data_IF_072764024950
#
_entry.id   IF_072764024950
#
_cell.length_a   1.000
_cell.length_b   1.000
_cell.length_c   1.000
_cell.angle_alpha   90.00
_cell.angle_beta   90.00
_cell.angle_gamma   90.00
#
_symmetry.space_group_name_H-M   'P 1'
#
loop_
_entity.id
_entity.type
_entity.pdbx_description
1 polymer ?
#
# COMPACT_ATOMS: atom_id res chain seq x y z
N UNK A 1 16.92 33.42 -29.60
CA UNK A 1 16.75 33.25 -28.56
C UNK A 1 15.45 33.24 -27.83
N UNK A 2 15.10 32.23 -26.40
CA UNK A 2 13.83 32.73 -25.35
C UNK A 2 14.18 34.01 -24.40
N UNK A 3 13.36 34.28 -24.64
CA UNK A 3 13.47 35.49 -23.31
C UNK A 3 12.06 35.22 -21.90
N UNK A 4 12.33 35.52 -20.94
CA UNK A 4 11.70 35.29 -19.53
C UNK A 4 10.26 36.13 -19.95
N UNK A 5 9.85 36.29 -19.03
CA UNK A 5 7.84 36.96 -18.86
C UNK A 5 8.41 38.45 -18.95
N UNK A 6 9.95 38.95 -18.12
CA UNK A 6 10.42 40.42 -18.77
C UNK A 6 11.00 40.77 -19.40
N UNK A 7 11.42 39.93 -20.71
CA UNK A 7 11.87 40.35 -21.83
C UNK A 7 13.31 39.85 -21.48
N UNK A 8 14.18 39.40 -20.71
CA UNK A 8 15.81 39.34 -20.50
C UNK A 8 15.78 37.74 -21.19
N UNK A 9 16.99 37.98 -21.78
CA UNK A 9 17.28 36.91 -22.24
C UNK A 9 18.10 36.23 -21.64
N UNK A 10 17.41 34.32 -21.22
CA UNK A 10 17.93 33.47 -20.39
C UNK A 10 19.51 33.14 -20.41
N UNK A 11 20.24 33.27 -19.62
CA UNK A 11 21.55 33.35 -19.68
C UNK A 11 22.46 31.75 -19.77
N UNK A 12 21.15 30.88 -19.17
CA UNK A 12 21.90 29.30 -18.86
C UNK A 12 20.58 28.50 -19.12
N UNK A 13 21.72 27.79 -20.22
CA UNK A 13 20.79 26.49 -20.55
C UNK A 13 20.59 25.25 -19.36
N UNK A 14 19.08 25.51 -18.52
CA UNK A 14 18.79 24.59 -17.80
C UNK A 14 19.18 23.06 -18.70
N UNK A 15 20.02 21.77 -18.77
CA UNK A 15 19.84 20.60 -19.20
C UNK A 15 19.63 20.14 -17.64
N UNK A 16 18.47 19.00 -17.58
CA UNK A 16 17.39 18.03 -16.67
C UNK A 16 18.69 16.72 -17.54
N UNK A 17 19.10 16.11 -16.85
CA UNK A 17 19.96 15.16 -17.44
C UNK A 17 18.98 13.99 -16.42
N UNK A 18 18.03 13.18 -17.21
CA UNK A 18 17.14 12.18 -16.94
C UNK A 18 17.83 10.76 -17.21
N UNK A 19 17.86 9.97 -15.96
CA UNK A 19 18.32 8.15 -16.49
C UNK A 19 17.37 7.70 -16.43
N UNK A 20 16.99 7.25 -17.52
CA UNK A 20 15.95 5.94 -17.66
C UNK A 20 16.52 4.96 -16.85
N UNK A 21 15.89 4.49 -15.80
CA UNK A 21 16.18 3.16 -15.53
C UNK A 21 15.36 2.08 -15.90
N UNK A 22 15.72 0.86 -16.13
CA UNK A 22 15.26 -0.33 -16.79
C UNK A 22 14.11 -0.32 -16.56
N UNK A 23 12.64 -1.08 -17.23
CA UNK A 23 11.50 -1.28 -17.08
C UNK A 23 11.71 -2.02 -15.57
N UNK A 24 10.96 -1.20 -14.90
CA UNK A 24 10.34 -2.74 -13.40
C UNK A 24 8.75 -3.37 -13.90
N UNK A 25 8.97 -4.39 -14.12
CA UNK A 25 7.70 -5.05 -14.03
C UNK A 25 7.24 -6.01 -12.90
N UNK A 26 7.69 -5.54 -11.67
CA UNK A 26 7.52 -5.94 -10.53
C UNK A 26 6.46 -5.81 -10.18
N UNK A 27 5.26 -6.53 -10.04
CA UNK A 27 4.23 -6.18 -9.46
C UNK A 27 4.07 -6.87 -7.91
N UNK A 28 3.27 -5.69 -7.03
CA UNK A 28 3.56 -6.02 -5.58
C UNK A 28 3.08 -7.34 -5.13
N UNK A 29 3.18 -8.06 -4.13
CA UNK A 29 3.53 -9.57 -4.11
C UNK A 29 2.92 -9.48 -2.50
N UNK A 30 1.57 -10.20 -2.12
CA UNK A 30 0.78 -9.21 -0.45
C UNK A 30 1.57 -11.04 -0.07
N UNK A 31 2.01 -12.31 -0.78
CA UNK A 31 2.27 -13.12 -0.14
C UNK A 31 3.93 -13.07 0.56
N UNK A 32 4.24 -11.87 0.10
CA UNK A 32 6.04 -11.70 0.47
C UNK A 32 5.85 -10.46 1.61
N UNK A 33 4.56 -10.09 1.79
CA UNK A 33 4.76 -8.98 3.32
C UNK A 33 5.05 -9.33 4.20
N UNK A 34 5.59 -9.30 5.24
CA UNK A 34 5.73 -9.39 6.59
C UNK A 34 4.91 -8.86 7.67
N UNK A 35 3.93 -9.16 8.10
CA UNK A 35 2.77 -8.70 9.16
C UNK A 35 3.77 -8.83 10.68
N UNK A 36 2.91 -7.62 11.64
CA UNK A 36 3.20 -7.52 12.40
C UNK A 36 2.00 -6.91 13.55
N UNK A 37 1.42 -8.75 14.25
CA UNK A 37 0.28 -8.14 14.83
C UNK A 37 0.26 -7.86 16.34
N UNK A 38 -0.96 -6.80 16.44
CA UNK A 38 -0.70 -6.37 17.28
C UNK A 38 -1.32 -7.13 18.70
N UNK A 39 -1.56 -6.70 19.63
CA UNK A 39 -2.31 -7.33 20.85
C UNK A 39 -3.97 -6.95 21.44
N UNK A 40 -4.01 -7.92 21.68
CA UNK A 40 -5.81 -7.71 22.41
C UNK A 40 -5.59 -6.81 23.49
N UNK A 41 -6.75 -6.12 23.39
CA UNK A 41 -6.91 -5.41 24.08
C UNK A 41 -6.33 -3.81 24.37
N UNK A 42 -5.30 -3.89 23.15
CA UNK A 42 -4.67 -2.29 23.37
C UNK A 42 -4.95 -1.78 21.58
N UNK A 43 -4.05 -0.84 21.92
CA UNK A 43 -4.17 0.02 20.61
C UNK A 43 -2.92 -0.19 19.51
N UNK A 44 -2.29 -0.73 20.12
CA UNK A 44 -0.79 -1.10 19.10
C UNK A 44 -1.18 -1.44 17.52
N UNK A 45 -0.84 -0.61 16.80
CA UNK A 45 -0.81 -0.98 15.05
C UNK A 45 -0.27 -2.16 15.02
N UNK A 46 -1.71 -1.97 14.28
CA UNK A 46 -1.36 -3.62 12.95
C UNK A 46 -0.22 -3.06 12.00
N UNK A 47 1.04 -3.66 11.93
CA UNK A 47 1.77 -2.73 10.77
C UNK A 47 2.43 -4.15 9.72
N UNK A 48 2.40 -3.75 8.74
CA UNK A 48 2.98 -4.51 7.22
C UNK A 48 3.87 -4.05 6.82
N UNK A 49 4.94 -4.62 6.46
CA UNK A 49 6.02 -4.44 5.85
C UNK A 49 5.98 -4.77 4.43
N UNK A 50 6.15 -3.61 3.27
CA UNK A 50 6.10 -4.42 1.98
C UNK A 50 7.33 -4.72 1.64
N UNK A 51 7.73 -6.02 0.27
CA UNK A 51 8.77 -5.93 0.24
C UNK A 51 9.62 -4.77 -1.04
N UNK A 52 8.65 -4.16 -1.21
CA UNK A 52 9.02 -3.04 -2.28
C UNK A 52 7.66 -1.41 -1.82
N UNK A 53 8.72 -0.21 -2.16
CA UNK A 53 7.38 0.82 -1.80
C UNK A 53 6.18 1.13 -2.62
N UNK A 54 4.91 0.98 -1.95
CA UNK A 54 3.59 1.11 -2.67
C UNK A 54 3.53 2.58 -2.80
N UNK A 55 2.49 2.66 -3.83
CA UNK A 55 2.08 4.82 -3.61
C UNK A 55 0.90 4.51 -2.18
N UNK A 56 1.60 5.78 -1.67
CA UNK A 56 1.11 5.77 -0.15
C UNK A 56 -0.34 6.25 0.22
N UNK A 57 -1.03 7.17 -1.40
CA UNK A 57 -2.31 7.70 -1.76
C UNK A 57 -3.28 6.09 -1.98
N UNK A 58 -2.55 5.33 -2.59
CA UNK A 58 -3.39 4.11 -2.47
C UNK A 58 -3.41 3.32 -1.57
N UNK A 59 -2.31 2.71 -0.90
CA UNK A 59 -2.32 2.31 0.20
C UNK A 59 -2.99 2.79 1.66
N UNK A 60 -3.28 3.68 1.29
CA UNK A 60 -4.27 4.07 2.44
C UNK A 60 -5.43 4.58 2.33
N UNK A 61 -5.87 3.88 1.01
CA UNK A 61 -7.64 3.61 0.14
C UNK A 61 -7.92 2.34 0.16
N UNK A 62 -6.79 1.67 -0.09
CA UNK A 62 -6.75 0.18 -0.60
C UNK A 62 -6.76 -0.96 0.04
N UNK A 63 -5.85 -0.09 1.53
CA UNK A 63 -5.49 -1.58 2.46
C UNK A 63 -6.49 -1.24 3.72
N UNK A 64 -7.65 -2.22 3.71
CA UNK A 64 -8.67 -1.37 4.49
C UNK A 64 -8.89 -3.00 5.83
N UNK A 65 -8.82 -2.34 6.76
CA UNK A 65 -9.04 -3.62 8.18
C UNK A 65 -10.09 -3.69 8.78
N UNK A 66 -10.51 -5.03 8.87
CA UNK A 66 -11.94 -5.05 9.19
C UNK A 66 -12.28 -6.32 10.15
N UNK A 67 -13.33 -6.69 11.58
CA UNK A 67 -13.41 -7.59 11.87
C UNK A 67 -14.83 -8.38 11.09
N UNK A 68 -14.87 -9.85 11.62
CA UNK A 68 -15.87 -10.36 10.91
C UNK A 68 -17.30 -9.93 11.25
N UNK A 69 -18.45 -10.36 10.79
CA UNK A 69 -18.28 -10.93 9.55
C UNK A 69 -18.18 -9.94 8.72
N UNK A 70 -18.56 -8.40 8.81
CA UNK A 70 -18.00 -7.83 7.73
C UNK A 70 -18.02 -5.86 8.49
N UNK A 71 -17.66 -5.89 9.70
CA UNK A 71 -17.04 -4.73 10.17
C UNK A 71 -15.76 -3.57 9.80
N UNK A 72 -15.94 -2.90 9.03
CA UNK A 72 -14.83 -1.81 8.90
C UNK A 72 -14.29 -1.72 10.10
N UNK A 73 -13.73 -1.47 10.35
CA UNK A 73 -12.80 -0.79 11.49
C UNK A 73 -12.41 0.39 11.49
N UNK A 74 -12.84 1.49 12.30
CA UNK A 74 -12.08 2.88 12.41
C UNK A 74 -10.88 2.76 12.78
N UNK A 75 -9.64 3.92 12.40
CA UNK A 75 -8.76 4.21 12.78
C UNK A 75 -7.99 5.00 12.08
N UNK A 76 -6.64 4.59 11.89
CA UNK A 76 -5.80 6.00 11.03
C UNK A 76 -4.51 5.36 10.54
N UNK A 77 -4.41 5.22 9.56
CA UNK A 77 -3.66 4.68 8.85
C UNK A 77 -1.98 5.80 8.64
N UNK A 78 -0.69 5.46 8.51
CA UNK A 78 0.43 6.04 8.55
C UNK A 78 1.43 5.20 7.51
N UNK A 79 2.17 5.69 6.51
CA UNK A 79 3.64 5.21 5.77
C UNK A 79 4.33 5.66 6.29
N UNK A 80 5.43 4.69 6.87
CA UNK A 80 7.03 4.70 7.31
C UNK A 80 7.61 4.09 6.32
N UNK A 81 9.10 4.50 6.69
CA UNK A 81 10.07 3.94 6.38
C UNK A 81 10.02 4.04 4.65
N UNK A 82 9.88 4.92 4.52
CA UNK A 82 10.06 5.36 2.50
C UNK A 82 8.97 4.69 2.01
N UNK A 83 7.80 4.36 2.52
CA UNK A 83 6.78 3.81 1.78
C UNK A 83 6.62 2.47 2.05
N UNK A 84 7.74 1.89 2.52
CA UNK A 84 7.69 0.71 2.58
C UNK A 84 7.06 -0.26 3.70
N UNK A 85 6.41 0.48 4.68
CA UNK A 85 5.96 0.31 5.84
C UNK A 85 4.60 1.19 5.92
N UNK A 86 3.43 0.22 6.25
CA UNK A 86 2.04 0.69 6.43
C UNK A 86 1.84 -0.04 7.83
N UNK A 87 0.82 1.29 8.59
CA UNK A 87 0.60 1.08 10.35
C UNK A 87 -1.17 1.03 10.23
N UNK A 88 -2.14 0.44 10.65
CA UNK A 88 -3.33 1.22 11.13
C UNK A 88 -3.49 1.16 12.42
N UNK A 89 -3.22 2.36 13.01
CA UNK A 89 -4.18 2.17 14.73
C UNK A 89 -5.55 2.33 14.62
N UNK A 90 -6.32 1.59 15.58
CA UNK A 90 -7.81 1.53 15.53
C UNK A 90 -7.95 2.58 16.34
N UNK A 91 -9.28 3.15 16.09
CA UNK A 91 -9.46 3.93 17.26
C UNK A 91 -10.03 3.43 18.97
N UNK A 92 -10.67 2.29 18.65
CA UNK A 92 -10.64 1.30 19.54
C UNK A 92 -9.93 -0.01 19.66
N UNK A 93 -9.31 -0.03 21.22
CA UNK A 93 -8.76 -1.65 21.25
C UNK A 93 -9.12 -2.43 20.65
N UNK A 94 -7.77 -3.49 20.11
CA UNK A 94 -8.36 -5.11 19.52
C UNK A 94 -9.34 -5.64 20.49
N UNK A 95 -10.17 -6.42 19.17
CA UNK A 95 -10.81 -7.06 20.10
C UNK A 95 -10.00 -9.06 20.16
N UNK A 96 -10.68 -10.27 20.68
CA UNK A 96 -9.81 -10.87 20.48
C UNK A 96 -10.51 -11.76 19.73
N UNK A 97 -11.87 -11.25 18.58
CA UNK A 97 -12.24 -11.86 17.38
C UNK A 97 -11.33 -11.81 16.31
N UNK A 98 -11.67 -12.99 15.18
CA UNK A 98 -11.31 -12.80 13.90
C UNK A 98 -11.25 -11.26 13.23
N UNK A 99 -10.08 -10.82 12.88
CA UNK A 99 -9.98 -9.57 11.97
C UNK A 99 -9.54 -10.02 10.63
N UNK A 100 -9.19 -9.19 9.83
CA UNK A 100 -9.05 -9.26 7.98
C UNK A 100 -8.56 -8.20 7.79
N UNK A 101 -7.36 -8.10 7.02
CA UNK A 101 -7.09 -7.07 6.35
C UNK A 101 -7.52 -7.44 4.48
N UNK A 102 -8.39 -6.33 3.93
CA UNK A 102 -9.06 -6.12 3.05
C UNK A 102 -8.09 -5.49 1.96
N UNK A 103 -7.41 -6.40 1.01
CA UNK A 103 -6.22 -6.02 0.40
C UNK A 103 -7.18 -5.63 -1.28
N UNK A 104 -7.12 -4.49 -1.93
CA UNK A 104 -8.04 -4.27 -3.12
C UNK A 104 -6.46 -4.16 -4.37
N UNK A 105 -6.82 -5.26 -5.10
CA UNK A 105 -5.89 -5.67 -6.40
C UNK A 105 -5.30 -4.52 -7.28
N UNK A 106 -6.13 -3.38 -7.28
CA UNK A 106 -5.49 -2.30 -7.99
C UNK A 106 -4.29 -1.16 -6.74
N UNK A 107 -4.20 -1.49 -6.10
CA UNK A 107 -3.14 -1.20 -5.36
C UNK A 107 -1.67 -1.50 -5.93
N UNK A 108 -0.73 -0.26 -5.85
CA UNK A 108 0.08 -0.03 -6.99
C UNK A 108 1.01 0.11 -6.45
N UNK A 109 2.88 -0.02 -6.71
CA UNK A 109 4.10 0.35 -6.45
C UNK A 109 4.11 1.83 -7.02
N UNK A 110 5.25 2.29 -6.46
CA UNK A 110 5.34 3.81 -7.27
C UNK A 110 5.67 3.77 -9.15
N UNK A 111 6.19 2.89 -9.77
CA UNK A 111 6.11 2.69 -11.10
C UNK A 111 4.48 2.34 -11.85
N UNK A 112 3.74 1.97 -10.84
CA UNK A 112 2.42 1.70 -11.58
C UNK A 112 1.85 0.13 -12.15
N UNK A 113 2.83 -0.71 -11.53
CA UNK A 113 2.30 -2.08 -11.75
C UNK A 113 1.54 -2.14 -10.39
N UNK A 114 0.48 -2.67 -10.44
CA UNK A 114 -0.55 -2.86 -9.32
C UNK A 114 -0.54 -4.59 -8.98
N UNK A 115 -1.38 -4.92 -8.33
CA UNK A 115 -1.15 -6.22 -7.94
C UNK A 115 -2.00 -7.40 -8.69
N UNK A 116 -2.70 -6.92 -9.15
CA UNK A 116 -3.41 -7.69 -10.48
C UNK A 116 -2.74 -7.72 -11.73
N UNK A 117 -2.33 -6.43 -12.27
CA UNK A 117 -0.96 -6.72 -13.25
C UNK A 117 0.11 -5.46 -13.57
N UNK A 118 0.81 -5.64 -14.28
CA UNK A 118 2.20 -4.80 -14.28
C UNK A 118 1.22 -3.77 -15.12
N UNK A 119 2.39 -2.12 -14.89
CA UNK A 119 1.80 -0.99 -15.75
C UNK A 119 2.02 -1.47 -17.17
N UNK A 120 2.65 -1.79 -17.97
CA UNK A 120 2.38 -2.01 -19.47
C UNK A 120 1.72 -2.76 -19.84
N UNK A 121 1.34 -3.86 -19.17
CA UNK A 121 -0.41 -4.36 -19.76
C UNK A 121 -1.50 -3.70 -19.91
N UNK A 122 -1.72 -2.47 -19.12
CA UNK A 122 -2.66 -1.39 -18.60
C UNK A 122 -2.73 -1.03 -20.16
N UNK A 123 -1.33 -0.57 -20.41
CA UNK A 123 -1.32 0.00 -21.72
C UNK A 123 -1.48 -0.46 -23.06
N UNK A 124 -1.54 -1.40 -23.27
CA UNK A 124 -1.38 -2.76 -24.18
C UNK A 124 -2.60 -3.06 -24.06
N UNK A 125 -3.86 -2.62 -24.45
CA UNK A 125 -5.53 -3.59 -24.14
C UNK A 125 -5.48 -4.24 -24.85
N UNK A 126 -5.05 -5.57 -24.46
CA UNK A 126 -5.89 -6.86 -24.39
C UNK A 126 -6.45 -7.48 -23.77
N UNK A 127 -8.14 -6.96 -24.05
CA UNK A 127 -8.81 -7.31 -23.41
C UNK A 127 -9.20 -9.02 -22.90
N UNK A 128 -8.20 -10.24 -23.65
CA UNK A 128 -8.79 -11.38 -23.66
C UNK A 128 -7.80 -12.16 -22.49
N UNK A 129 -7.19 -11.45 -22.22
CA UNK A 129 -5.77 -12.00 -20.80
C UNK A 129 -6.19 -11.87 -19.48
N UNK A 130 -7.08 -11.66 -19.16
CA UNK A 130 -7.63 -11.47 -17.89
C UNK A 130 -8.40 -12.73 -16.92
N UNK A 131 -7.62 -13.69 -16.89
CA UNK A 131 -8.10 -14.78 -16.11
C UNK A 131 -8.09 -13.71 -14.99
N UNK A 132 -9.53 -13.57 -14.59
CA UNK A 132 -10.06 -12.18 -13.54
C UNK A 132 -9.48 -12.72 -12.14
N UNK A 133 -8.08 -12.57 -11.66
CA UNK A 133 -7.93 -12.36 -9.89
C UNK A 133 -9.23 -11.66 -9.29
N UNK A 134 -9.80 -12.19 -8.39
CA UNK A 134 -10.40 -11.78 -7.69
C UNK A 134 -9.79 -9.68 -7.49
N UNK A 135 -11.12 -8.98 -7.71
CA UNK A 135 -10.51 -7.83 -7.32
C UNK A 135 -9.89 -7.38 -6.22
N UNK A 136 -10.46 -8.26 -5.18
CA UNK A 136 -10.24 -7.91 -3.84
C UNK A 136 -10.03 -9.40 -3.09
N UNK A 137 -8.67 -9.43 -1.93
CA UNK A 137 -8.35 -10.51 -1.09
C UNK A 137 -8.69 -10.28 0.19
N UNK A 138 -8.64 -10.78 0.72
CA UNK A 138 -8.45 -11.09 2.29
C UNK A 138 -7.37 -11.83 2.91
N UNK A 139 -6.81 -11.16 4.37
CA UNK A 139 -5.54 -11.78 4.48
C UNK A 139 -6.34 -12.10 6.28
N UNK A 140 -6.87 -13.19 6.57
CA UNK A 140 -7.02 -13.14 8.09
C UNK A 140 -5.99 -13.24 8.96
N UNK A 141 -6.09 -12.73 10.16
CA UNK A 141 -5.11 -12.26 11.12
C UNK A 141 -6.36 -12.58 12.90
N UNK A 142 -5.40 -12.91 13.91
CA UNK A 142 -5.64 -12.74 14.88
C UNK A 142 -5.12 -11.66 15.81
N UNK A 143 -5.40 -11.09 16.78
CA UNK A 143 -4.64 -10.32 17.65
C UNK A 143 -4.23 -11.22 18.30
N UNK A 144 -2.60 -10.85 19.54
CA UNK A 144 -2.57 -11.74 20.08
C UNK A 144 -2.67 -11.49 21.32
N UNK A 145 -3.28 -12.46 21.69
CA UNK A 145 -3.63 -12.73 23.41
C UNK A 145 -2.70 -11.66 24.13
N UNK A 146 -3.86 -10.81 25.09
CA UNK A 146 -3.29 -10.07 26.09
C UNK A 146 -2.58 -11.02 27.46
N UNK A 147 -0.88 -10.35 27.39
CA UNK A 147 -0.11 -11.01 28.67
C UNK A 147 -1.39 -11.39 29.87
N UNK A 148 -1.63 -12.57 30.72
CA UNK A 148 -2.30 -12.80 31.58
C UNK A 148 -1.79 -11.53 32.40
N UNK A 149 -3.11 -11.02 33.40
CA UNK A 149 -2.55 -9.87 34.63
C UNK A 149 -1.91 -10.70 35.88
N UNK A 150 -0.98 -10.50 36.20
CA UNK A 150 -0.24 -10.93 37.08
C UNK A 150 -0.87 -10.35 38.74
N UNK A 151 -1.63 -11.10 38.79
CA UNK A 151 -2.44 -10.26 40.63
C UNK A 151 -1.51 -10.01 41.65
#
# INVERSE_FOLDING_TARGET
SWKDASGKLLEKSFAKKFRAAAPDYRQPQPRKWQFRYPTAGTREPLRITFAEPLDAALATRLLVVGREPNLILEGTTSLAAHETAWEFRPAEPWSEKPHHLKIDHRLEDLVGNSIERPFEDALDRHPEAAGALPPKSRHPFAPKPAAPKVD
#
